data_IF_436428166969
#
_entry.id   IF_436428166969
#
_cell.length_a   1.000
_cell.length_b   1.000
_cell.length_c   1.000
_cell.angle_alpha   90.00
_cell.angle_beta   90.00
_cell.angle_gamma   90.00
#
_symmetry.space_group_name_H-M   'P 1'
#
loop_
_entity.id
_entity.type
_entity.pdbx_description
1 polymer ?
#
# COMPACT_ATOMS: atom_id res chain seq x y z
N UNK A 1 -28.38 0.96 16.48
CA UNK A 1 -27.37 1.88 16.99
C UNK A 1 -28.12 2.41 18.51
N UNK A 2 -28.05 2.28 19.45
CA UNK A 2 -28.39 2.22 20.22
C UNK A 2 -29.05 4.03 20.66
N UNK A 3 -30.38 4.77 20.70
CA UNK A 3 -30.62 5.90 20.67
C UNK A 3 -31.62 5.99 22.10
N UNK A 4 -30.57 5.16 23.10
CA UNK A 4 -31.13 5.72 24.79
C UNK A 4 -29.68 6.85 25.16
N UNK A 5 -30.23 8.13 25.61
CA UNK A 5 -29.28 8.96 26.11
C UNK A 5 -28.51 8.63 27.28
N UNK A 6 -27.18 8.19 27.24
CA UNK A 6 -26.01 7.91 27.76
C UNK A 6 -26.24 8.27 29.04
N UNK A 7 -26.47 7.96 30.38
CA UNK A 7 -26.61 8.64 31.25
C UNK A 7 -24.85 9.59 31.77
N UNK A 8 -24.80 10.36 32.51
CA UNK A 8 -24.00 11.16 32.41
C UNK A 8 -22.80 10.41 33.23
N UNK A 9 -23.13 9.03 34.07
CA UNK A 9 -21.96 7.78 34.30
C UNK A 9 -21.28 7.35 33.15
N UNK A 10 -21.86 7.21 32.28
CA UNK A 10 -21.60 6.05 31.37
C UNK A 10 -21.31 7.40 30.21
N UNK A 11 -21.14 8.33 30.01
CA UNK A 11 -20.62 9.45 29.64
C UNK A 11 -19.13 10.05 29.91
N UNK A 12 -18.73 9.64 30.81
CA UNK A 12 -17.41 10.01 31.98
C UNK A 12 -16.81 8.62 31.88
N UNK A 13 -16.93 8.03 31.92
CA UNK A 13 -16.45 6.09 31.67
C UNK A 13 -16.03 5.80 29.94
N UNK A 14 -16.95 6.34 29.36
CA UNK A 14 -16.74 6.43 27.97
C UNK A 14 -15.42 7.44 27.81
N UNK A 15 -15.65 8.60 28.20
CA UNK A 15 -14.62 9.70 28.13
C UNK A 15 -13.62 9.14 28.82
N UNK A 16 -13.10 8.71 29.95
CA UNK A 16 -12.30 7.91 30.70
C UNK A 16 -11.69 6.86 29.92
N UNK A 17 -12.06 5.99 29.02
CA UNK A 17 -12.04 4.73 27.96
C UNK A 17 -11.29 5.70 26.65
N UNK A 18 -11.64 6.61 26.44
CA UNK A 18 -11.25 7.44 25.03
C UNK A 18 -9.76 8.00 25.58
N UNK A 19 -9.70 8.75 26.27
CA UNK A 19 -8.59 9.57 26.87
C UNK A 19 -7.43 8.64 27.33
N UNK A 20 -7.93 7.07 27.73
CA UNK A 20 -6.77 6.18 28.10
C UNK A 20 -6.22 5.48 26.78
N UNK A 21 -7.12 5.61 25.75
CA UNK A 21 -6.19 4.68 24.66
C UNK A 21 -5.78 5.92 23.89
N UNK A 22 -6.45 7.12 24.04
CA UNK A 22 -5.08 8.48 23.53
C UNK A 22 -4.17 8.46 24.25
N UNK A 23 -3.72 8.44 25.34
CA UNK A 23 -2.70 8.57 26.12
C UNK A 23 -1.43 7.16 26.21
N UNK A 24 -2.31 5.87 25.86
CA UNK A 24 -1.40 4.99 25.41
C UNK A 24 -0.71 5.11 23.78
N UNK A 25 -1.91 5.60 23.05
CA UNK A 25 -1.11 6.15 21.74
C UNK A 25 -0.37 7.36 21.78
N UNK A 26 -0.32 8.24 22.60
CA UNK A 26 0.63 9.39 22.96
C UNK A 26 2.15 8.62 23.21
N UNK A 27 2.09 7.50 23.90
CA UNK A 27 3.37 6.94 24.90
C UNK A 27 4.04 5.86 23.10
N UNK A 28 3.55 5.74 21.99
CA UNK A 28 4.22 5.60 21.04
C UNK A 28 5.46 5.77 20.91
N UNK A 29 6.43 4.82 20.74
CA UNK A 29 8.12 5.22 20.80
C UNK A 29 8.37 6.51 19.36
N UNK A 30 9.13 7.37 19.41
CA UNK A 30 9.47 8.09 18.35
C UNK A 30 10.29 7.00 17.24
N UNK A 31 10.99 6.12 18.09
CA UNK A 31 11.75 5.08 17.01
C UNK A 31 10.85 4.38 16.30
N UNK A 32 9.24 3.72 16.72
CA UNK A 32 8.73 3.60 15.78
C UNK A 32 7.79 4.02 14.70
N UNK A 33 7.56 5.29 15.08
CA UNK A 33 7.16 6.16 13.86
C UNK A 33 8.18 6.30 13.07
N UNK A 34 9.51 6.65 13.46
CA UNK A 34 10.99 6.30 12.37
C UNK A 34 11.01 5.36 11.91
N UNK A 35 10.62 4.28 12.18
CA UNK A 35 10.30 2.92 11.34
C UNK A 35 9.58 3.00 10.50
N UNK A 36 8.39 3.58 10.37
CA UNK A 36 7.05 3.29 9.70
C UNK A 36 7.64 4.49 8.51
N UNK A 37 8.02 5.62 9.18
CA UNK A 37 8.57 6.58 7.71
C UNK A 37 9.50 6.16 7.23
N UNK A 38 10.82 5.76 7.40
CA UNK A 38 11.56 4.41 6.80
C UNK A 38 11.23 3.40 5.66
N UNK A 39 9.78 2.85 6.34
CA UNK A 39 9.30 1.89 5.68
C UNK A 39 8.65 2.30 4.58
N UNK A 40 8.15 3.43 5.19
CA UNK A 40 7.24 3.84 3.70
C UNK A 40 8.16 4.44 2.64
N UNK A 41 9.48 5.50 3.21
CA UNK A 41 10.32 5.63 1.98
C UNK A 41 10.92 4.08 1.03
N UNK A 42 10.97 3.36 1.59
CA UNK A 42 11.68 1.89 1.19
C UNK A 42 10.75 1.52 -0.13
N UNK A 43 9.03 1.74 0.58
CA UNK A 43 8.01 1.12 -0.03
C UNK A 43 7.85 1.74 -1.38
N UNK A 44 8.11 3.20 -1.68
CA UNK A 44 8.15 4.29 -2.08
C UNK A 44 9.33 4.21 -3.52
N UNK A 45 10.16 4.05 -3.13
CA UNK A 45 11.80 3.77 -3.78
C UNK A 45 11.47 2.20 -4.42
N UNK A 46 11.23 1.17 -3.81
CA UNK A 46 10.44 -0.22 -4.57
C UNK A 46 9.97 -0.17 -5.36
N UNK A 47 8.44 0.87 -5.08
CA UNK A 47 7.22 1.18 -6.34
C UNK A 47 7.87 1.14 -7.59
N UNK A 48 9.10 2.46 -7.02
CA UNK A 48 9.57 3.31 -8.71
C UNK A 48 10.35 2.55 -9.21
N UNK A 49 11.26 1.58 -8.79
CA UNK A 49 11.90 1.08 -9.16
C UNK A 49 11.79 -0.64 -9.79
N UNK A 50 10.37 -1.02 -9.53
CA UNK A 50 9.64 -1.74 -10.01
C UNK A 50 8.85 -1.70 -11.17
N UNK A 51 8.35 -0.25 -11.11
CA UNK A 51 7.61 0.30 -12.28
C UNK A 51 8.98 0.26 -13.44
N UNK A 52 9.67 0.97 -12.88
CA UNK A 52 10.87 1.07 -14.09
C UNK A 52 11.33 -0.27 -14.87
N UNK A 53 11.41 -1.47 -13.86
CA UNK A 53 12.06 -2.62 -14.24
C UNK A 53 10.84 -3.47 -15.33
N UNK A 54 9.73 -3.08 -14.59
CA UNK A 54 8.62 -3.71 -15.49
C UNK A 54 8.24 -3.55 -16.62
N UNK A 55 8.65 -1.79 -17.08
CA UNK A 55 8.86 -1.24 -18.44
C UNK A 55 9.89 -1.72 -19.20
N UNK A 56 10.95 -1.82 -18.65
CA UNK A 56 11.96 -2.09 -19.33
C UNK A 56 11.98 -3.45 -19.66
N UNK A 57 11.23 -4.59 -19.12
CA UNK A 57 10.74 -6.12 -19.26
C UNK A 57 9.91 -5.78 -20.65
N UNK A 58 8.86 -5.18 -20.47
CA UNK A 58 7.95 -5.07 -21.23
C UNK A 58 8.46 -4.57 -22.54
N UNK A 59 9.10 -3.60 -22.81
CA UNK A 59 9.85 -3.24 -23.85
C UNK A 59 10.90 -4.28 -24.28
N UNK A 60 11.32 -4.68 -23.76
CA UNK A 60 12.51 -5.98 -23.74
C UNK A 60 11.60 -6.82 -24.68
N UNK A 61 10.27 -7.52 -24.14
CA UNK A 61 9.65 -8.35 -24.84
C UNK A 61 8.96 -7.93 -25.93
N UNK A 62 8.68 -6.72 -26.10
CA UNK A 62 8.17 -6.20 -27.62
C UNK A 62 9.38 -6.12 -28.47
N UNK A 63 10.67 -5.85 -27.93
CA UNK A 63 11.56 -6.58 -29.29
C UNK A 63 12.16 -7.60 -29.41
N UNK A 64 11.62 -8.65 -28.67
CA UNK A 64 11.39 -9.81 -28.70
C UNK A 64 10.38 -10.44 -29.66
N UNK A 65 9.52 -9.77 -29.96
CA UNK A 65 8.32 -9.93 -30.30
C UNK A 65 7.95 -9.29 -31.69
N UNK A 66 8.92 -8.82 -31.72
CA UNK A 66 9.30 -7.92 -33.35
C UNK A 66 10.56 -8.92 -33.94
N UNK A 67 11.32 -9.31 -33.01
CA UNK A 67 11.95 -10.29 -33.85
C UNK A 67 11.97 -12.24 -33.95
N UNK A 68 10.88 -12.41 -32.80
CA UNK A 68 10.76 -14.35 -32.87
C UNK A 68 8.86 -13.65 -32.42
N UNK A 69 8.32 -13.48 -33.31
CA UNK A 69 6.62 -13.60 -33.19
C UNK A 69 5.55 -14.80 -32.85
N UNK A 70 6.54 -15.49 -33.60
CA UNK A 70 5.98 -17.49 -32.96
C UNK A 70 6.13 -17.44 -31.78
N UNK A 71 7.40 -16.92 -31.10
CA UNK A 71 7.38 -17.38 -29.67
C UNK A 71 6.87 -16.19 -28.56
N UNK A 72 6.97 -15.12 -29.06
CA UNK A 72 7.16 -14.48 -27.78
C UNK A 72 5.29 -13.10 -28.40
N UNK A 73 5.10 -13.17 -29.13
CA UNK A 73 3.69 -12.66 -29.68
C UNK A 73 2.77 -13.00 -28.40
N UNK A 74 2.18 -14.25 -27.95
CA UNK A 74 1.37 -14.21 -26.78
C UNK A 74 1.50 -13.75 -25.66
N UNK A 75 2.56 -14.01 -25.28
CA UNK A 75 3.51 -13.39 -23.90
C UNK A 75 3.20 -11.60 -24.20
N UNK A 76 3.81 -11.38 -25.27
CA UNK A 76 3.65 -9.61 -25.33
C UNK A 76 1.90 -9.11 -25.28
N UNK A 77 1.29 -9.88 -25.84
CA UNK A 77 0.20 -9.46 -25.31
C UNK A 77 -0.74 -9.72 -24.50
N UNK A 78 -0.62 -10.81 -23.62
CA UNK A 78 -0.55 -11.34 -22.21
C UNK A 78 -0.05 -10.46 -21.57
N UNK A 79 1.08 -9.99 -21.97
CA UNK A 79 1.70 -8.89 -20.49
C UNK A 79 1.03 -7.51 -20.65
N UNK A 80 0.25 -6.85 -22.06
CA UNK A 80 -0.18 -5.39 -22.55
C UNK A 80 -1.61 -5.88 -21.56
N UNK A 81 -2.22 -7.38 -21.82
CA UNK A 81 -3.26 -7.22 -20.97
C UNK A 81 -3.21 -6.87 -19.04
N UNK A 82 -1.97 -7.60 -19.03
CA UNK A 82 -1.78 -7.30 -17.24
C UNK A 82 -1.05 -6.22 -16.76
N UNK A 83 -0.60 -5.69 -17.59
CA UNK A 83 -0.15 -3.98 -17.78
C UNK A 83 -1.74 -2.89 -17.46
N UNK A 84 -2.95 -2.88 -18.51
CA UNK A 84 -4.02 -2.23 -18.25
C UNK A 84 -4.89 -2.97 -17.24
N UNK A 85 -4.95 -3.86 -16.50
CA UNK A 85 -5.39 -4.37 -15.05
C UNK A 85 -4.78 -4.00 -14.11
N UNK A 86 -3.68 -3.55 -13.68
CA UNK A 86 -2.63 -2.67 -13.35
C UNK A 86 -2.89 -1.45 -12.83
#
# INVERSE_FOLDING_TARGET
MAGGKQTPRQKMINLMYLIFIAMLALNMSKEVLAAFGIMNEKLETSNIKTTESNNAFLGSLETKASEDAAKYEKLYQNAQQIKAMS
#
